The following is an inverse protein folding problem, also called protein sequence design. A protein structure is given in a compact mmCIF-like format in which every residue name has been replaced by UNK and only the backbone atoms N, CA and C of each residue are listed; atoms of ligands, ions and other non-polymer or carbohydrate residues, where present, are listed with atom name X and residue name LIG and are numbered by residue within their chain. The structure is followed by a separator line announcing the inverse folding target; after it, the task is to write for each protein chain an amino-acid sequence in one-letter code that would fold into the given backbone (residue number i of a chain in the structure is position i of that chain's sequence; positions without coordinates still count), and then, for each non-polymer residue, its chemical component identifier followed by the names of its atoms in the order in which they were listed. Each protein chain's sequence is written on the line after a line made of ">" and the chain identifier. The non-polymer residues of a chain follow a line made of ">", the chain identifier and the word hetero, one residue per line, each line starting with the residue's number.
data_IF_779330909940
#
_entry.id   IF_779330909940
#
_cell.length_a   1.000
_cell.length_b   1.000
_cell.length_c   1.000
_cell.angle_alpha   90.00
_cell.angle_beta   90.00
_cell.angle_gamma   90.00
#
_symmetry.space_group_name_H-M   'P 1'
#
loop_
_entity.id
_entity.type
_entity.pdbx_description
1 polymer ?
#
# COMPACT_ATOMS: atom_id res chain seq x y z
N UNK A 1 -8.20 -14.04 -35.01
CA UNK A 1 -8.59 -13.59 -34.22
C UNK A 1 -9.18 -12.45 -34.11
N UNK A 2 -10.39 -11.90 -34.63
CA UNK A 2 -11.35 -10.66 -34.76
C UNK A 2 -12.57 -10.59 -33.95
N UNK A 3 -12.78 -11.55 -32.94
CA UNK A 3 -14.12 -11.62 -32.29
C UNK A 3 -14.01 -11.18 -30.66
N UNK A 4 -12.68 -10.50 -30.19
CA UNK A 4 -12.09 -10.14 -28.92
C UNK A 4 -11.99 -9.06 -28.87
N UNK A 5 -11.85 -8.00 -29.62
CA UNK A 5 -11.46 -6.52 -30.13
C UNK A 5 -12.36 -5.35 -28.96
N UNK A 6 -13.52 -5.60 -28.39
CA UNK A 6 -15.06 -5.29 -28.15
C UNK A 6 -14.83 -5.91 -26.70
N UNK A 7 -14.51 -7.03 -26.10
CA UNK A 7 -14.65 -7.79 -25.27
C UNK A 7 -14.48 -6.57 -23.82
N UNK A 8 -15.31 -6.36 -23.14
CA UNK A 8 -15.47 -5.43 -21.64
C UNK A 8 -15.16 -6.15 -20.81
N UNK A 9 -14.66 -6.06 -19.58
CA UNK A 9 -14.40 -5.91 -18.80
C UNK A 9 -14.32 -5.01 -17.53
N UNK A 10 -15.75 -5.55 -16.34
CA UNK A 10 -15.73 -4.51 -15.33
C UNK A 10 -14.37 -4.47 -14.36
N UNK A 11 -13.49 -3.27 -13.99
CA UNK A 11 -12.56 -2.81 -13.41
C UNK A 11 -12.96 -1.77 -12.36
N UNK A 12 -11.90 -2.32 -11.24
CA UNK A 12 -12.51 -1.68 -9.90
C UNK A 12 -11.05 -0.07 -9.86
N UNK A 13 -11.37 1.13 -10.26
CA UNK A 13 -10.78 2.49 -10.38
C UNK A 13 -10.92 2.97 -9.27
N UNK A 14 -9.64 3.30 -8.79
CA UNK A 14 -9.60 4.38 -7.65
C UNK A 14 -9.46 5.73 -8.19
N UNK A 15 -10.73 6.55 -7.79
CA UNK A 15 -10.97 7.52 -7.99
C UNK A 15 -10.33 8.54 -6.64
N UNK A 16 -10.10 9.77 -6.89
CA UNK A 16 -9.47 10.76 -6.21
C UNK A 16 -11.07 11.66 -5.87
N UNK A 17 -11.62 11.39 -4.55
CA UNK A 17 -12.75 12.52 -3.64
C UNK A 17 -11.79 13.68 -3.50
N UNK A 18 -12.37 14.74 -3.19
CA UNK A 18 -11.33 16.09 -2.58
C UNK A 18 -12.79 16.12 -1.78
N UNK A 19 -12.58 15.95 -0.12
CA UNK A 19 -13.53 16.29 0.95
C UNK A 19 -12.99 17.40 1.51
N UNK A 20 -14.09 18.70 1.84
CA UNK A 20 -13.97 19.64 2.79
C UNK A 20 -13.08 19.06 4.34
N UNK A 21 -12.04 19.63 4.42
CA UNK A 21 -11.10 19.47 6.13
C UNK A 21 -12.39 20.82 6.59
N UNK A 22 -12.64 20.16 8.36
CA UNK A 22 -13.30 20.63 8.82
C UNK A 22 -12.84 21.57 9.37
N UNK A 23 -11.23 21.56 9.86
CA UNK A 23 -10.30 22.46 10.35
C UNK A 23 -8.85 22.17 10.05
N UNK A 24 -8.20 23.04 9.97
CA UNK A 24 -6.62 23.32 9.66
C UNK A 24 -6.59 23.25 8.06
N UNK A 25 -5.28 22.84 7.42
CA UNK A 25 -5.21 22.67 6.24
C UNK A 25 -4.25 21.28 6.08
N UNK A 26 -4.26 20.43 4.57
CA UNK A 26 -4.02 19.45 4.62
C UNK A 26 -2.97 20.04 3.21
N UNK A 27 -1.85 19.23 2.53
CA UNK A 27 -0.65 19.26 2.65
C UNK A 27 -0.87 18.40 1.11
N UNK A 28 -1.43 19.09 -0.26
CA UNK A 28 -1.69 17.82 -1.02
C UNK A 28 -0.95 17.78 -2.17
N UNK A 29 -0.49 16.43 -2.23
CA UNK A 29 0.44 16.37 -4.13
C UNK A 29 -0.42 16.21 -4.77
N UNK A 30 -0.54 17.46 -6.00
CA UNK A 30 -1.61 17.52 -7.36
C UNK A 30 -0.50 16.35 -8.31
N UNK A 31 0.59 15.67 -8.44
CA UNK A 31 0.65 14.72 -9.07
C UNK A 31 0.55 13.28 -8.80
N UNK A 32 0.94 13.00 -7.39
CA UNK A 32 0.24 11.80 -6.57
C UNK A 32 -0.94 11.32 -6.75
N UNK A 33 -1.94 12.69 -6.67
CA UNK A 33 -3.34 12.96 -5.56
C UNK A 33 -3.50 12.83 -4.93
N UNK A 34 -2.31 12.79 -3.32
CA UNK A 34 -2.40 12.31 -2.10
C UNK A 34 -2.21 13.03 -1.42
N UNK A 35 -2.64 12.83 0.11
CA UNK A 35 -2.63 14.08 1.10
C UNK A 35 -1.36 14.00 1.75
N UNK A 36 -0.71 14.58 2.14
CA UNK A 36 1.01 14.43 2.60
C UNK A 36 0.99 14.37 3.81
N UNK A 37 -0.33 15.47 4.81
CA UNK A 37 -0.23 15.50 5.85
C UNK A 37 -1.82 16.09 5.84
N UNK A 38 -2.43 16.08 7.02
CA UNK A 38 -3.59 16.83 7.63
C UNK A 38 -3.19 17.88 8.93
N UNK A 39 -3.50 19.16 9.48
CA UNK A 39 -3.32 19.88 10.21
C UNK A 39 -2.10 20.27 10.11
N UNK A 40 -1.26 20.46 9.14
CA UNK A 40 -0.65 21.77 8.43
C UNK A 40 -0.48 23.39 9.79
N UNK A 41 0.12 22.94 10.77
CA UNK A 41 0.23 24.18 11.66
C UNK A 41 1.33 25.79 10.81
N UNK A 42 1.29 25.16 9.63
CA UNK A 42 2.75 26.16 9.12
C UNK A 42 1.55 27.48 9.03
N UNK A 43 1.92 28.51 8.91
CA UNK A 43 1.40 30.45 8.41
C UNK A 43 0.86 30.05 7.03
N UNK A 44 -0.02 30.48 6.68
CA UNK A 44 -0.37 30.59 4.95
C UNK A 44 0.79 31.18 4.05
N UNK A 45 1.37 32.10 4.56
CA UNK A 45 2.34 32.76 4.46
C UNK A 45 3.29 32.37 4.41
N UNK A 46 3.66 31.00 4.43
CA UNK A 46 5.15 30.51 4.73
C UNK A 46 5.02 29.31 3.62
N UNK A 47 6.30 29.58 2.93
CA UNK A 47 6.37 28.65 1.53
C UNK A 47 6.06 27.39 2.42
N UNK A 48 5.76 26.69 1.71
CA UNK A 48 5.62 24.93 1.40
C UNK A 48 6.59 24.25 1.32
N UNK A 49 7.85 24.70 0.78
CA UNK A 49 9.18 24.28 1.30
C UNK A 49 9.34 24.15 2.98
N UNK A 50 8.88 25.41 3.28
CA UNK A 50 9.51 25.07 4.92
C UNK A 50 8.13 23.67 5.88
N UNK A 51 7.58 23.39 5.15
CA UNK A 51 6.62 22.23 5.58
C UNK A 51 7.23 21.13 5.62
N UNK A 52 6.89 20.46 7.33
CA UNK A 52 7.74 19.43 8.15
C UNK A 52 7.65 18.05 7.20
N UNK A 53 7.02 17.71 5.69
CA UNK A 53 6.80 17.17 5.30
C UNK A 53 8.24 17.00 4.20
N UNK A 54 8.47 18.33 3.91
CA UNK A 54 9.64 18.59 2.73
C UNK A 54 11.04 18.22 3.80
N UNK A 55 12.38 17.62 2.94
CA UNK A 55 13.45 17.43 3.55
C UNK A 55 14.18 18.66 2.76
N UNK A 56 15.31 19.07 3.25
CA UNK A 56 16.02 19.98 3.42
C UNK A 56 16.35 20.60 1.29
N UNK A 57 16.15 19.49 0.68
CA UNK A 57 16.12 20.01 -0.52
C UNK A 57 14.83 20.26 -1.38
N UNK A 58 13.67 20.42 -0.24
CA UNK A 58 12.48 20.42 -0.68
C UNK A 58 11.48 19.38 -1.49
N UNK A 59 12.18 18.29 -1.14
CA UNK A 59 11.08 16.97 -1.80
C UNK A 59 10.43 16.62 -0.65
N UNK A 60 9.23 16.27 -0.68
CA UNK A 60 8.28 15.45 -0.04
C UNK A 60 8.68 14.45 0.47
N UNK A 61 8.91 13.98 1.92
CA UNK A 61 9.34 12.61 2.44
C UNK A 61 7.80 11.66 2.53
N UNK A 62 6.76 12.18 2.16
CA UNK A 62 5.56 10.95 2.38
C UNK A 62 4.88 10.87 1.38
N UNK A 63 5.17 11.63 -0.01
CA UNK A 63 3.94 11.16 -0.78
C UNK A 63 5.08 10.03 -1.97
N UNK A 64 4.35 9.20 -2.41
CA UNK A 64 4.74 8.19 -2.60
C UNK A 64 6.13 8.33 -4.41
N UNK A 65 5.77 9.77 -5.17
CA UNK A 65 6.89 9.82 -5.83
C UNK A 65 7.76 10.99 -5.67
N UNK A 66 7.54 11.53 -4.09
CA UNK A 66 9.06 12.46 -3.63
C UNK A 66 8.97 13.10 -3.89
N UNK A 67 7.80 13.90 -4.94
CA UNK A 67 7.66 15.17 -5.35
C UNK A 67 8.17 16.21 -4.95
N UNK A 68 8.52 17.29 -5.48
CA UNK A 68 8.93 18.83 -4.85
C UNK A 68 7.77 19.63 -4.35
N UNK A 69 8.54 20.30 -3.85
CA UNK A 69 7.38 21.11 -2.76
C UNK A 69 6.42 22.23 -3.56
N UNK A 70 6.90 21.99 -4.92
CA UNK A 70 6.29 22.49 -6.10
C UNK A 70 5.12 22.16 -6.44
N UNK A 71 4.70 20.85 -6.66
CA UNK A 71 3.69 19.88 -6.83
C UNK A 71 2.99 19.64 -5.88
N UNK A 72 2.91 20.60 -4.73
CA UNK A 72 2.31 20.23 -3.58
C UNK A 72 1.52 21.63 -3.47
N UNK A 73 0.30 21.53 -2.76
CA UNK A 73 -1.05 23.03 -2.32
C UNK A 73 -0.98 22.48 -0.98
N UNK A 74 -1.07 23.81 0.20
CA UNK A 74 -2.02 23.65 0.97
C UNK A 74 -3.29 24.35 0.96
N UNK A 75 -3.83 22.93 1.32
CA UNK A 75 -5.73 23.76 1.14
C UNK A 75 -6.42 22.99 1.82
N UNK A 76 -7.85 23.60 2.55
CA UNK A 76 -8.90 22.76 2.95
C UNK A 76 -9.56 21.62 2.99
N UNK A 77 -8.55 20.81 2.04
CA UNK A 77 -9.25 19.48 1.54
C UNK A 77 -8.14 18.40 1.66
N UNK A 78 -8.88 17.57 2.03
CA UNK A 78 -8.53 15.99 2.42
C UNK A 78 -8.89 15.50 1.03
N UNK A 79 -7.99 14.69 0.35
CA UNK A 79 -7.79 13.89 -0.57
C UNK A 79 -8.34 12.70 -0.12
N UNK A 80 -9.45 12.16 -0.65
CA UNK A 80 -9.87 10.73 0.02
C UNK A 80 -9.99 10.15 -1.14
N UNK A 81 -9.59 8.50 -1.12
CA UNK A 81 -10.28 7.27 -2.06
C UNK A 81 -12.04 6.83 -2.63
N UNK A 82 -12.59 6.48 -3.33
CA UNK A 82 -13.26 5.86 -3.55
C UNK A 82 -13.31 4.94 -4.63
N UNK A 83 -13.74 3.63 -4.47
CA UNK A 83 -13.74 2.70 -5.72
C UNK A 83 -15.13 2.66 -7.10
N UNK A 84 -14.58 2.88 -7.71
CA UNK A 84 -15.68 2.66 -8.85
C UNK A 84 -15.25 1.79 -10.04
N UNK A 85 -16.62 1.24 -10.42
CA UNK A 85 -16.25 0.00 -11.15
C UNK A 85 -16.62 0.74 -12.80
N UNK A 86 -16.06 0.71 -13.63
CA UNK A 86 -15.74 1.04 -14.61
C UNK A 86 -15.84 -0.19 -15.95
N UNK A 87 -16.13 -0.13 -16.93
CA UNK A 87 -16.00 -0.99 -17.94
C UNK A 87 -15.00 -0.81 -19.04
N UNK A 88 -13.68 -1.25 -19.01
CA UNK A 88 -12.74 -0.81 -19.95
C UNK A 88 -12.93 -2.41 -21.13
N UNK A 89 -12.58 -2.01 -22.24
CA UNK A 89 -11.99 -3.16 -23.08
C UNK A 89 -9.96 -3.61 -22.65
N UNK A 90 -9.96 -4.98 -23.00
CA UNK A 90 -8.93 -5.41 -22.58
C UNK A 90 -7.94 -4.63 -23.61
N UNK A 91 -8.13 -4.39 -25.02
CA UNK A 91 -6.97 -3.27 -25.71
C UNK A 91 -6.73 -1.93 -24.85
N UNK A 92 -7.71 -1.14 -24.44
CA UNK A 92 -7.36 -0.28 -23.30
C UNK A 92 -6.77 0.02 -22.16
N UNK A 93 -6.70 -1.55 -21.52
CA UNK A 93 -6.07 -1.82 -20.44
C UNK A 93 -4.66 -1.74 -21.08
N UNK A 94 -4.22 -2.77 -22.10
CA UNK A 94 -2.92 -2.95 -22.54
C UNK A 94 -2.33 -1.52 -22.75
N UNK A 95 -2.77 -0.93 -23.75
CA UNK A 95 -2.61 0.08 -23.74
C UNK A 95 -1.93 1.70 -22.91
N UNK A 96 -2.66 1.77 -22.08
CA UNK A 96 -2.59 2.50 -20.64
C UNK A 96 -1.10 1.67 -20.25
N UNK A 97 -1.20 0.24 -19.91
CA UNK A 97 -0.24 -0.40 -19.32
C UNK A 97 1.18 0.17 -20.28
N UNK A 98 1.35 -0.06 -21.88
CA UNK A 98 2.65 -0.14 -22.89
C UNK A 98 2.48 1.65 -22.43
N UNK A 99 1.90 2.42 -22.16
CA UNK A 99 2.27 4.15 -22.35
C UNK A 99 2.67 3.86 -21.05
N UNK A 100 2.55 3.85 -20.09
CA UNK A 100 3.41 3.75 -18.68
C UNK A 100 4.24 3.58 -18.70
N UNK A 101 4.35 2.55 -19.79
CA UNK A 101 6.08 2.03 -19.53
C UNK A 101 6.74 2.23 -20.03
N UNK A 102 6.39 3.47 -21.13
CA UNK A 102 6.90 3.94 -22.77
C UNK A 102 7.53 2.73 -23.53
N UNK A 103 7.13 1.42 -23.26
CA UNK A 103 7.55 0.41 -24.58
C UNK A 103 6.57 -0.48 -24.95
N UNK A 104 6.62 -1.03 -25.85
CA UNK A 104 5.72 -2.07 -26.23
C UNK A 104 6.19 -3.46 -25.83
N UNK A 105 5.17 -4.45 -25.46
CA UNK A 105 5.48 -5.35 -24.74
C UNK A 105 4.40 -6.65 -24.90
N UNK A 106 5.04 -7.97 -24.94
CA UNK A 106 4.45 -9.44 -25.04
C UNK A 106 3.27 -9.03 -23.89
N UNK A 107 2.04 -9.81 -23.57
CA UNK A 107 1.31 -10.00 -22.61
C UNK A 107 2.14 -11.10 -21.94
N UNK A 108 2.94 -11.81 -22.06
CA UNK A 108 3.77 -12.33 -20.71
C UNK A 108 4.64 -11.48 -20.51
N UNK A 109 5.31 -10.53 -21.31
CA UNK A 109 6.76 -9.62 -20.44
C UNK A 109 5.55 -8.16 -19.32
N UNK A 110 4.34 -8.37 -19.97
CA UNK A 110 3.39 -7.43 -18.72
C UNK A 110 3.20 -8.09 -17.29
N UNK A 111 2.61 -9.63 -17.67
CA UNK A 111 2.44 -9.99 -16.38
C UNK A 111 4.01 -10.31 -15.76
N UNK A 112 4.73 -10.54 -15.73
CA UNK A 112 6.10 -11.02 -15.21
C UNK A 112 6.87 -9.69 -14.84
N UNK A 113 6.37 -8.47 -15.52
CA UNK A 113 6.18 -7.48 -14.85
C UNK A 113 5.84 -6.74 -13.28
N UNK A 114 4.32 -6.85 -13.77
CA UNK A 114 3.40 -7.17 -12.75
C UNK A 114 4.29 -7.51 -11.48
N UNK A 115 4.20 -9.12 -11.45
CA UNK A 115 4.99 -10.21 -10.98
C UNK A 115 5.88 -9.35 -9.57
N UNK A 116 6.83 -8.84 -10.91
CA UNK A 116 7.73 -8.19 -10.09
C UNK A 116 7.13 -7.02 -9.23
N UNK A 117 6.80 -6.29 -9.60
CA UNK A 117 6.52 -5.04 -8.94
C UNK A 117 5.57 -5.33 -7.84
N UNK A 118 4.68 -6.65 -7.62
CA UNK A 118 3.29 -7.05 -6.75
C UNK A 118 4.28 -7.76 -5.72
N UNK A 119 5.78 -8.18 -5.63
CA UNK A 119 6.52 -8.44 -5.14
C UNK A 119 7.30 -7.47 -4.16
N UNK A 120 7.56 -6.36 -5.11
CA UNK A 120 8.41 -5.36 -4.72
C UNK A 120 7.67 -5.03 -3.37
N UNK A 121 6.38 -4.29 -3.80
CA UNK A 121 5.36 -3.54 -2.71
C UNK A 121 5.00 -4.51 -1.64
N UNK A 122 5.07 -6.19 -1.39
CA UNK A 122 4.73 -6.58 -0.25
C UNK A 122 6.14 -6.73 0.55
N UNK A 123 7.02 -6.85 -0.40
CA UNK A 123 8.40 -6.85 0.36
C UNK A 123 8.41 -5.13 1.38
N UNK A 124 8.42 -3.61 0.55
CA UNK A 124 8.12 -2.85 1.19
C UNK A 124 7.48 -2.81 2.27
N UNK A 125 6.08 -3.75 1.92
CA UNK A 125 4.79 -3.50 2.71
C UNK A 125 5.02 -4.25 3.92
N UNK A 126 6.01 -5.46 4.18
CA UNK A 126 6.55 -5.87 5.02
C UNK A 126 7.50 -5.49 6.28
N UNK A 127 8.46 -4.45 5.51
CA UNK A 127 9.36 -3.41 6.07
C UNK A 127 8.79 -2.41 6.92
N UNK A 128 7.38 -1.89 6.40
CA UNK A 128 6.63 -1.02 7.03
C UNK A 128 6.50 -1.20 8.09
N UNK A 129 5.62 -2.85 8.12
CA UNK A 129 5.08 -3.34 9.31
C UNK A 129 5.80 -3.98 10.47
N UNK A 130 7.00 -4.18 10.18
CA UNK A 130 7.95 -4.45 11.06
C UNK A 130 8.21 -2.97 12.00
N UNK A 131 8.70 -2.02 10.92
CA UNK A 131 9.02 -0.91 11.38
C UNK A 131 8.30 -0.50 12.69
N UNK A 132 7.17 -0.31 12.33
CA UNK A 132 5.62 0.30 12.97
C UNK A 132 5.60 -0.42 14.56
N UNK A 133 5.84 -1.99 14.02
CA UNK A 133 5.96 -2.91 15.33
C UNK A 133 7.18 -2.32 16.31
N UNK A 134 8.08 -2.35 15.45
CA UNK A 134 9.47 -1.95 16.46
C UNK A 134 9.35 -0.72 17.19
N UNK A 135 8.57 0.75 16.59
CA UNK A 135 8.27 1.88 17.00
C UNK A 135 7.52 1.38 17.97
N UNK A 136 6.23 0.60 18.10
CA UNK A 136 5.56 0.66 19.12
C UNK A 136 6.11 -0.18 20.17
N UNK A 137 7.04 -1.43 20.44
CA UNK A 137 7.62 -1.87 20.98
C UNK A 137 8.19 -1.03 22.07
N UNK A 138 8.99 -0.33 21.38
CA UNK A 138 9.78 0.92 21.80
C UNK A 138 8.76 2.16 22.61
N UNK A 139 8.36 2.09 22.10
CA UNK A 139 6.93 3.18 23.28
C UNK A 139 6.50 2.76 24.12
N UNK A 140 6.48 1.35 24.21
CA UNK A 140 6.09 0.67 25.34
C UNK A 140 6.88 0.31 26.31
N UNK A 141 8.19 0.27 25.90
CA UNK A 141 9.65 0.37 26.47
C UNK A 141 9.93 1.53 27.65
N UNK A 142 9.57 2.93 26.91
CA UNK A 142 9.48 4.13 27.49
C UNK A 142 8.36 4.37 28.16
N UNK A 143 7.15 4.02 28.27
CA UNK A 143 6.36 4.18 28.82
C UNK A 143 6.21 3.22 29.71
N UNK A 144 7.45 2.16 30.23
CA UNK A 144 7.40 1.18 31.09
C UNK A 144 6.01 0.58 31.54
N UNK A 145 5.36 0.16 30.17
CA UNK A 145 4.05 -0.56 30.25
C UNK A 145 4.35 -2.34 30.14
N UNK A 146 3.81 -2.86 30.71
CA UNK A 146 4.67 -4.34 31.19
C UNK A 146 3.93 -5.23 29.81
N UNK A 147 3.17 -4.90 29.27
CA UNK A 147 2.78 -5.69 27.70
C UNK A 147 3.74 -5.79 26.71
N UNK A 148 4.41 -7.11 26.97
CA UNK A 148 4.98 -7.08 25.55
C UNK A 148 4.29 -7.73 24.39
N UNK A 149 3.67 -6.94 23.38
CA UNK A 149 2.67 -7.64 22.78
C UNK A 149 3.60 -8.05 21.84
N UNK A 150 2.71 -9.48 21.20
CA UNK A 150 3.81 -10.18 20.56
C UNK A 150 3.83 -9.40 18.84
N UNK A 151 4.72 -9.74 18.19
CA UNK A 151 3.99 -9.28 16.21
C UNK A 151 2.98 -10.40 15.98
N UNK A 152 2.17 -11.11 16.69
CA UNK A 152 1.25 -11.48 16.27
C UNK A 152 -0.18 -10.55 16.47
N UNK A 153 0.08 -10.45 17.73
CA UNK A 153 -1.08 -9.41 18.51
C UNK A 153 -1.02 -8.16 17.79
N UNK A 154 -0.22 -7.81 17.33
CA UNK A 154 0.20 -6.42 16.78
C UNK A 154 -0.42 -6.47 15.26
N UNK A 155 -0.22 -7.80 14.63
CA UNK A 155 -1.01 -8.15 13.02
C UNK A 155 -2.37 -8.18 13.82
N UNK A 156 -2.84 -8.74 14.60
CA UNK A 156 -3.99 -8.33 14.91
C UNK A 156 -4.76 -6.64 15.13
N UNK A 157 -4.17 -6.02 16.13
CA UNK A 157 -4.85 -4.84 16.04
C UNK A 157 -4.88 -3.81 14.51
N UNK A 158 -3.92 -4.52 13.93
CA UNK A 158 -3.69 -4.01 12.63
C UNK A 158 -4.94 -4.38 11.63
N UNK A 159 -5.45 -5.33 11.97
CA UNK A 159 -6.61 -6.34 11.20
C UNK A 159 -7.68 -5.34 11.81
N UNK A 160 -8.04 -5.51 13.43
CA UNK A 160 -9.00 -4.63 13.78
C UNK A 160 -9.15 -3.05 13.62
N UNK A 161 -8.07 -2.55 13.41
CA UNK A 161 -8.26 -1.10 12.66
C UNK A 161 -8.80 -0.83 11.58
N UNK A 162 -8.17 -1.92 10.30
CA UNK A 162 -8.49 -1.89 9.09
C UNK A 162 -10.05 -2.18 8.72
N UNK A 163 -10.64 -3.29 10.07
CA UNK A 163 -11.80 -3.74 9.67
C UNK A 163 -12.76 -2.41 10.41
N UNK A 164 -12.59 -1.49 11.49
CA UNK A 164 -13.31 -0.15 11.43
C UNK A 164 -13.09 1.29 10.53
N UNK A 165 -11.65 0.84 9.90
CA UNK A 165 -12.04 1.98 8.79
C UNK A 165 -12.17 1.67 7.74
N UNK A 166 -12.15 0.44 7.21
CA UNK A 166 -12.98 0.30 6.07
C UNK A 166 -12.62 1.28 4.63
N UNK A 167 -11.43 1.26 4.47
CA UNK A 167 -10.72 2.32 3.03
C UNK A 167 -11.49 1.35 2.08
N UNK A 168 -11.69 2.36 1.03
CA UNK A 168 -10.94 1.62 -0.03
C UNK A 168 -10.60 0.69 -0.73
N UNK A 169 -10.43 -0.59 -0.70
CA UNK A 169 -9.35 -1.64 -0.84
C UNK A 169 -9.21 -2.61 0.34
N UNK A 170 -9.95 -2.02 1.05
CA UNK A 170 -9.73 -2.83 2.58
C UNK A 170 -9.98 -4.69 2.84
N UNK A 171 -10.66 -5.01 1.34
CA UNK A 171 -10.92 -6.10 1.67
C UNK A 171 -9.95 -7.28 1.26
N UNK A 172 -9.11 -6.92 0.45
CA UNK A 172 -8.03 -7.22 -0.56
C UNK A 172 -6.79 -7.14 0.58
N UNK A 173 -6.73 -6.06 1.08
CA UNK A 173 -5.86 -5.72 2.45
C UNK A 173 -6.25 -6.61 3.47
N UNK A 174 -7.48 -6.90 3.67
CA UNK A 174 -7.32 -8.02 4.91
C UNK A 174 -7.37 -9.15 4.61
N UNK A 175 -7.30 -10.10 3.48
CA UNK A 175 -7.15 -11.18 2.69
C UNK A 175 -5.48 -11.39 3.03
N UNK A 176 -4.90 -10.44 2.73
CA UNK A 176 -3.31 -9.89 2.64
C UNK A 176 -2.93 -9.84 4.43
N UNK A 177 -3.61 -9.21 5.09
CA UNK A 177 -3.49 -9.62 6.32
C UNK A 177 -3.20 -10.38 7.54
N UNK A 178 -5.07 -11.37 7.22
CA UNK A 178 -5.11 -12.71 7.37
C UNK A 178 -3.98 -13.56 6.78
N UNK A 179 -3.38 -13.73 5.57
CA UNK A 179 -2.38 -14.52 5.25
C UNK A 179 -1.30 -14.46 5.89
N UNK A 180 -0.62 -13.51 6.32
CA UNK A 180 0.56 -12.98 6.80
C UNK A 180 0.09 -13.30 8.15
N UNK A 181 -0.58 -13.14 9.05
CA UNK A 181 -1.10 -13.49 10.30
C UNK A 181 -0.72 -15.79 10.29
N UNK A 182 -1.53 -16.17 9.30
CA UNK A 182 -1.16 -17.61 9.28
C UNK A 182 0.17 -18.08 8.97
N UNK A 183 0.63 -17.19 7.85
CA UNK A 183 1.90 -17.35 8.16
C UNK A 183 2.96 -17.50 9.36
N UNK A 184 2.19 -16.22 9.96
CA UNK A 184 3.34 -16.20 11.39
C UNK A 184 3.21 -16.93 12.36
N UNK A 185 1.94 -17.62 12.19
CA UNK A 185 1.37 -19.01 12.75
C UNK A 185 2.16 -19.97 12.54
N UNK A 186 2.39 -20.20 11.54
CA UNK A 186 3.36 -21.52 11.08
C UNK A 186 4.35 -20.68 11.49
N UNK A 187 5.21 -20.26 11.20
CA UNK A 187 6.80 -19.98 11.39
C UNK A 187 7.06 -20.00 12.88
N UNK A 188 5.95 -19.55 13.53
CA UNK A 188 6.27 -19.86 14.95
C UNK A 188 6.17 -21.31 15.64
N UNK A 189 4.97 -22.03 15.10
CA UNK A 189 4.88 -23.15 15.15
C UNK A 189 6.20 -24.10 15.05
N UNK A 190 6.54 -24.09 13.77
CA UNK A 190 8.36 -24.16 13.37
C UNK A 190 9.29 -23.95 14.40
N UNK A 191 9.50 -23.01 14.59
CA UNK A 191 10.19 -22.23 16.12
C UNK A 191 10.26 -23.00 16.98
N UNK A 192 9.19 -23.26 17.44
CA UNK A 192 8.50 -24.24 18.71
C UNK A 192 9.12 -26.14 18.93
N UNK A 193 9.37 -26.59 17.27
CA UNK A 193 9.50 -27.70 17.62
C UNK A 193 8.06 -28.71 16.73
N UNK A 194 7.00 -27.67 16.76
CA UNK A 194 5.50 -28.36 16.58
C UNK A 194 5.55 -29.01 15.02
N UNK A 195 5.43 -29.95 15.40
CA UNK A 195 4.53 -30.29 13.15
C UNK A 195 3.33 -29.93 12.97
N UNK A 196 3.44 -29.24 11.83
CA UNK A 196 2.86 -28.50 10.93
C UNK A 196 1.65 -29.53 10.48
N UNK A 197 0.47 -29.43 10.29
CA UNK A 197 -0.88 -30.08 9.17
C UNK A 197 -0.75 -30.16 7.63
N UNK A 198 -0.97 -30.71 7.04
CA UNK A 198 -0.86 -31.25 5.92
C UNK A 198 -1.50 -30.12 5.23
N UNK A 199 -2.60 -28.89 5.20
CA UNK A 199 -2.57 -27.68 5.10
C UNK A 199 -1.59 -26.62 4.92
N UNK A 200 -1.18 -26.65 5.82
CA UNK A 200 -0.31 -25.48 6.51
C UNK A 200 1.65 -26.18 5.67
N UNK A 201 1.85 -27.40 5.53
CA UNK A 201 2.77 -27.91 4.94
C UNK A 201 2.53 -27.42 3.13
N UNK A 202 1.33 -27.32 3.04
CA UNK A 202 1.32 -27.45 1.34
C UNK A 202 1.07 -25.49 1.24
N UNK A 203 0.88 -25.10 2.04
CA UNK A 203 0.62 -23.00 2.08
C UNK A 203 2.08 -22.69 1.88
N UNK A 204 2.85 -23.22 2.94
CA UNK A 204 4.56 -23.19 2.75
C UNK A 204 5.03 -23.12 1.31
N UNK A 205 4.47 -24.21 0.88
CA UNK A 205 5.32 -24.98 -0.15
C UNK A 205 4.69 -23.85 -1.84
N UNK A 206 3.24 -23.92 -1.86
CA UNK A 206 3.08 -22.44 -3.11
C UNK A 206 3.71 -21.21 -2.62
N UNK A 207 4.00 -21.10 -1.13
CA UNK A 207 4.51 -19.67 -1.33
C UNK A 207 6.16 -19.96 -1.50
N UNK A 208 6.17 -20.57 -1.85
CA UNK A 208 8.13 -21.19 -2.14
C UNK A 208 8.13 -21.44 -3.57
N UNK A 209 7.12 -21.15 -3.54
CA UNK A 209 7.32 -21.95 -5.67
C UNK A 209 6.95 -20.62 -6.44
N UNK A 210 5.98 -19.73 -6.09
CA UNK A 210 5.63 -18.53 -6.15
C UNK A 210 6.90 -17.65 -5.99
N UNK A 211 7.69 -17.81 -5.12
CA UNK A 211 8.72 -16.92 -4.77
C UNK A 211 10.01 -17.32 -5.94
N UNK A 212 10.41 -18.68 -6.57
CA UNK A 212 10.95 -19.71 -6.79
C UNK A 212 10.68 -18.85 -8.70
N UNK A 213 9.41 -18.72 -9.04
CA UNK A 213 8.75 -18.78 -10.34
C UNK A 213 9.31 -17.67 -11.07
N UNK A 214 9.79 -16.23 -10.17
CA UNK A 214 10.08 -14.92 -11.03
C UNK A 214 11.12 -15.20 -11.23
N UNK A 215 11.60 -14.65 -12.57
CA UNK A 215 13.07 -14.36 -13.74
C UNK A 215 13.50 -13.67 -12.77
N UNK A 216 14.89 -13.69 -12.52
CA UNK A 216 15.89 -12.65 -11.96
C UNK A 216 16.16 -11.75 -13.43
#
# INVERSE_FOLDING_TARGET
>A
MKQNKDFETEVNVLQVKRSKLSKGFATNCKVCNFTCQTCCFLPNEDDIKSCAVMDDDGNCTVCPGKCSSSDHDREKVLLTYEIKTEKKTIQELKDNFMKAWGKYMSTKEMLDKLEVEFHMIEDALMNLIKQSFDCFKRLNEVALNPSSLSAMEYIEILIHIEENERKPGFEDWMVWLKKMKAESEILDKIAKGVDLLPNERKFMKDKEDRRQGVPT
#
